data_IF_676729677495
#
_entry.id   IF_676729677495
#
_cell.length_a   1.000
_cell.length_b   1.000
_cell.length_c   1.000
_cell.angle_alpha   90.00
_cell.angle_beta   90.00
_cell.angle_gamma   90.00
#
_symmetry.space_group_name_H-M   'P 1'
#
loop_
_entity.id
_entity.type
_entity.pdbx_description
1 polymer ?
#
# COMPACT_ATOMS: atom_id res chain seq x y z
N UNK A 1 3.30 -12.56 9.87
CA UNK A 1 1.83 -12.62 10.01
C UNK A 1 1.43 -12.90 11.25
N UNK A 2 0.46 -12.01 12.23
CA UNK A 2 0.11 -12.44 13.54
C UNK A 2 -0.57 -13.75 13.57
N UNK A 3 -0.30 -14.81 14.01
CA UNK A 3 -0.98 -15.91 14.47
C UNK A 3 -1.89 -16.10 15.53
N UNK A 4 -2.34 -15.19 16.75
CA UNK A 4 -2.69 -14.27 17.29
C UNK A 4 -4.10 -13.80 16.76
N UNK A 5 -5.45 -14.37 16.93
CA UNK A 5 -6.44 -13.61 16.18
C UNK A 5 -6.73 -12.49 16.73
N UNK A 6 -6.14 -11.99 17.98
CA UNK A 6 -6.88 -10.59 18.84
C UNK A 6 -5.52 -9.78 18.12
N UNK A 7 -4.46 -10.02 18.37
CA UNK A 7 -3.52 -8.72 17.42
C UNK A 7 -4.25 -9.08 16.02
N UNK A 8 -4.17 -9.81 15.33
CA UNK A 8 -4.89 -9.82 13.76
C UNK A 8 -6.05 -9.00 13.27
N UNK A 9 -6.91 -9.00 14.23
CA UNK A 9 -8.26 -8.12 13.79
C UNK A 9 -7.94 -6.90 14.51
N UNK A 10 -6.94 -6.77 14.82
CA UNK A 10 -6.59 -5.13 15.14
C UNK A 10 -5.77 -4.35 13.96
N UNK A 11 -5.28 -5.45 13.19
CA UNK A 11 -4.73 -5.13 12.05
C UNK A 11 -5.86 -4.98 10.59
N UNK A 12 -6.85 -4.99 10.90
CA UNK A 12 -8.06 -4.87 9.85
C UNK A 12 -8.27 -3.91 9.73
N UNK A 13 -8.06 -3.54 8.19
CA UNK A 13 -8.83 -2.25 7.46
C UNK A 13 -10.15 -2.56 7.32
N UNK A 14 -11.43 -1.61 6.86
CA UNK A 14 -12.38 -1.94 6.27
C UNK A 14 -12.85 -0.99 5.23
N UNK A 15 -13.68 -1.24 3.98
CA UNK A 15 -13.78 -1.15 3.26
C UNK A 15 -14.10 0.55 3.12
N UNK A 16 -14.66 0.80 4.29
CA UNK A 16 -15.00 2.10 4.35
C UNK A 16 -13.37 3.18 5.04
N UNK A 17 -12.74 2.52 5.42
CA UNK A 17 -11.43 3.44 5.49
C UNK A 17 -10.64 3.60 4.15
N UNK A 18 -10.58 2.61 3.37
CA UNK A 18 -9.96 2.33 1.65
C UNK A 18 -11.03 3.54 1.18
N UNK A 19 -12.66 3.79 1.20
CA UNK A 19 -13.28 4.61 0.37
C UNK A 19 -12.73 6.06 0.78
N UNK A 20 -12.59 6.68 1.98
CA UNK A 20 -11.95 7.76 3.00
C UNK A 20 -10.55 8.30 2.05
N UNK A 21 -9.95 6.96 2.82
CA UNK A 21 -7.96 6.91 1.83
C UNK A 21 -8.38 7.77 0.31
N UNK A 22 -8.90 6.81 -0.21
CA UNK A 22 -9.28 6.88 -2.27
C UNK A 22 -10.22 8.19 -2.38
N UNK A 23 -10.60 8.88 -1.26
CA UNK A 23 -11.28 10.01 -1.90
C UNK A 23 -10.74 11.26 -1.32
N UNK A 24 -9.51 11.30 -0.22
CA UNK A 24 -8.67 12.55 0.24
C UNK A 24 -7.77 12.46 -1.42
N UNK A 25 -7.28 11.14 -2.09
CA UNK A 25 -6.08 11.08 -3.20
C UNK A 25 -7.26 11.66 -4.28
N UNK A 26 -7.89 11.43 -4.93
CA UNK A 26 -8.66 11.74 -5.58
C UNK A 26 -9.14 13.47 -5.62
N UNK A 27 -9.22 13.91 -4.42
CA UNK A 27 -9.60 15.02 -4.23
C UNK A 27 -8.62 15.93 -4.35
N UNK A 28 -6.74 15.23 -3.79
CA UNK A 28 -5.69 16.13 -3.94
C UNK A 28 -5.69 16.29 -5.71
N UNK A 29 -5.92 15.26 -6.13
CA UNK A 29 -5.64 15.10 -7.62
C UNK A 29 -6.57 15.98 -8.53
N UNK A 30 -7.73 16.25 -8.40
CA UNK A 30 -8.31 17.30 -8.62
C UNK A 30 -7.96 18.71 -8.48
N UNK A 31 -7.72 19.22 -7.11
CA UNK A 31 -7.08 20.47 -6.91
C UNK A 31 -5.95 21.08 -7.31
N UNK A 32 -5.47 19.86 -7.85
CA UNK A 32 -3.90 19.63 -8.65
C UNK A 32 -3.82 20.14 -9.88
N UNK A 33 -5.35 20.00 -10.78
CA UNK A 33 -5.29 20.23 -12.13
C UNK A 33 -5.95 20.88 -12.56
N UNK A 34 -6.45 22.31 -11.92
CA UNK A 34 -6.67 23.56 -12.52
C UNK A 34 -5.24 24.30 -12.44
N UNK A 35 -4.60 24.64 -14.00
CA UNK A 35 -3.71 25.80 -14.59
C UNK A 35 -4.80 26.90 -15.34
N UNK A 36 -4.93 28.05 -14.63
CA UNK A 36 -4.98 29.07 -15.45
C UNK A 36 -5.50 28.91 -16.40
N UNK A 37 -6.82 29.22 -16.54
CA UNK A 37 -7.39 30.38 -17.78
C UNK A 37 -8.44 30.90 -16.85
N UNK A 38 -8.12 32.25 -17.20
CA UNK A 38 -9.29 33.10 -16.86
C UNK A 38 -10.33 33.22 -17.74
N UNK A 39 -11.83 32.15 -17.22
CA UNK A 39 -12.96 32.41 -17.19
C UNK A 39 -13.81 32.58 -16.15
N UNK A 40 -14.51 34.09 -16.64
CA UNK A 40 -15.52 34.02 -15.28
C UNK A 40 -16.77 33.13 -15.76
N UNK A 41 -16.80 32.20 -15.20
CA UNK A 41 -18.00 31.65 -14.93
C UNK A 41 -18.27 30.60 -13.90
N UNK A 42 -18.97 31.03 -13.00
CA UNK A 42 -19.70 30.73 -11.71
C UNK A 42 -19.25 29.08 -11.62
N UNK A 43 -18.68 29.36 -10.87
CA UNK A 43 -17.82 27.76 -10.45
C UNK A 43 -18.28 28.36 -9.03
N UNK A 44 -19.63 28.12 -8.39
CA UNK A 44 -20.30 28.20 -7.00
C UNK A 44 -20.23 27.06 -6.18
N UNK A 45 -19.48 25.87 -6.78
CA UNK A 45 -18.82 24.80 -5.38
C UNK A 45 -17.30 24.47 -4.86
N UNK A 46 -16.94 25.55 -5.15
CA UNK A 46 -15.31 25.56 -4.21
C UNK A 46 -15.41 25.49 -3.13
N UNK A 47 -16.61 26.04 -2.47
CA UNK A 47 -16.71 27.00 -1.43
C UNK A 47 -16.61 26.09 -0.39
N UNK A 48 -16.62 25.88 0.74
CA UNK A 48 -16.64 25.33 2.36
C UNK A 48 -16.23 23.82 2.15
N UNK A 49 -14.64 23.65 1.85
CA UNK A 49 -13.90 22.05 2.23
C UNK A 49 -13.22 23.16 3.31
N UNK A 50 -12.97 22.53 4.60
CA UNK A 50 -12.62 23.18 5.82
C UNK A 50 -10.94 22.96 5.91
N UNK A 51 -10.40 24.22 5.99
CA UNK A 51 -8.64 24.52 6.15
C UNK A 51 -7.93 22.90 6.59
N UNK A 52 -8.54 22.23 7.23
CA UNK A 52 -8.25 20.83 7.28
C UNK A 52 -7.59 19.86 6.87
N UNK A 53 -9.36 19.22 5.83
CA UNK A 53 -9.09 19.05 4.90
C UNK A 53 -8.19 19.37 3.77
N UNK A 54 -7.73 20.17 3.23
CA UNK A 54 -6.60 20.76 2.05
C UNK A 54 -5.49 20.26 2.56
N UNK A 55 -5.40 20.68 3.96
CA UNK A 55 -4.01 20.54 4.47
C UNK A 55 -3.52 19.19 4.45
N UNK A 56 -4.73 17.98 4.90
CA UNK A 56 -4.25 16.36 4.75
C UNK A 56 -4.37 15.80 3.14
N UNK A 57 -4.97 16.73 2.45
CA UNK A 57 -4.51 16.56 0.84
C UNK A 57 -3.73 16.85 0.62
N UNK A 58 -2.99 18.15 1.01
CA UNK A 58 -1.77 18.31 0.82
C UNK A 58 -0.51 17.42 1.09
N UNK A 59 -0.49 16.72 2.32
CA UNK A 59 0.20 16.05 3.14
C UNK A 59 0.52 14.53 2.74
N UNK A 60 -0.80 14.25 2.33
CA UNK A 60 -1.20 12.64 2.10
C UNK A 60 -0.74 12.71 0.69
N UNK A 61 -0.15 12.22 0.09
CA UNK A 61 -0.06 11.47 -0.94
C UNK A 61 -0.44 10.07 -1.59
N UNK A 62 -0.92 9.85 -2.74
CA UNK A 62 -0.87 8.46 -3.29
C UNK A 62 -0.26 7.55 -3.03
N UNK A 63 1.19 8.00 -2.62
CA UNK A 63 2.26 6.73 -1.97
C UNK A 63 2.29 6.55 -0.53
N UNK A 64 2.15 7.43 -0.16
CA UNK A 64 2.18 7.70 1.42
C UNK A 64 0.73 6.56 1.85
N UNK A 65 -0.68 6.78 0.97
CA UNK A 65 -1.69 6.27 1.41
C UNK A 65 -1.28 4.82 1.26
N UNK A 66 -0.39 4.01 -0.06
CA UNK A 66 -0.37 2.96 -0.45
C UNK A 66 0.91 2.22 0.31
N UNK A 67 1.93 3.12 1.40
CA UNK A 67 2.55 2.70 2.08
C UNK A 67 2.10 2.04 3.57
N UNK A 68 0.82 3.13 3.41
CA UNK A 68 0.00 2.81 5.29
C UNK A 68 -0.73 1.91 5.14
N UNK A 69 -1.27 1.10 3.78
CA UNK A 69 -1.80 -0.08 3.72
C UNK A 69 -1.28 -1.35 3.23
N UNK A 70 -0.16 -1.33 3.27
CA UNK A 70 0.76 -2.25 2.94
C UNK A 70 1.16 -3.44 4.51
N UNK A 71 0.77 -4.59 4.54
CA UNK A 71 0.67 -5.66 5.44
C UNK A 71 -0.42 -5.30 6.06
N UNK A 72 -1.31 -4.99 5.94
CA UNK A 72 -2.62 -4.60 6.35
C UNK A 72 -3.68 -6.23 6.50
N UNK A 73 -4.49 -6.75 7.22
CA UNK A 73 -5.56 -7.69 6.97
C UNK A 73 -6.62 -7.16 6.47
N UNK A 74 -7.65 -7.88 5.51
CA UNK A 74 -8.70 -7.34 5.04
C UNK A 74 -9.33 -8.71 4.72
N UNK A 75 -10.96 -8.48 4.91
CA UNK A 75 -11.76 -9.17 4.87
C UNK A 75 -12.26 -9.37 3.26
N UNK A 76 -11.96 -9.83 2.51
CA UNK A 76 -12.71 -9.42 1.02
C UNK A 76 -13.85 -10.56 0.88
N UNK A 77 -14.41 -10.14 -0.15
CA UNK A 77 -15.71 -11.14 -0.53
C UNK A 77 -15.34 -11.63 -1.94
N UNK A 78 -14.90 -13.06 -2.29
CA UNK A 78 -14.50 -13.64 -3.36
C UNK A 78 -15.82 -13.65 -4.52
N UNK A 79 -14.86 -13.08 -5.74
CA UNK A 79 -15.63 -13.07 -6.76
C UNK A 79 -16.05 -14.50 -7.30
N UNK A 80 -17.14 -14.57 -8.16
CA UNK A 80 -17.41 -15.94 -8.67
C UNK A 80 -16.48 -16.59 -9.61
N UNK A 81 -15.80 -15.10 -10.41
CA UNK A 81 -14.62 -16.15 -11.02
C UNK A 81 -12.90 -16.70 -10.62
N UNK A 82 -13.21 -15.91 -9.23
CA UNK A 82 -12.15 -16.11 -8.52
C UNK A 82 -12.57 -17.61 -7.68
N UNK A 83 -13.71 -18.22 -7.54
CA UNK A 83 -13.95 -19.02 -6.18
C UNK A 83 -13.42 -20.41 -6.55
N UNK A 84 -13.68 -20.79 -7.85
CA UNK A 84 -12.67 -21.72 -8.22
C UNK A 84 -11.29 -21.94 -7.08
N UNK A 85 -10.53 -21.19 -7.88
CA UNK A 85 -9.29 -21.12 -7.39
C UNK A 85 -9.29 -20.97 -5.79
N UNK A 86 -9.59 -19.79 -5.12
CA UNK A 86 -9.58 -19.52 -4.17
C UNK A 86 -10.47 -20.19 -3.10
N UNK A 87 -11.39 -20.63 -3.37
CA UNK A 87 -12.55 -21.07 -2.37
C UNK A 87 -12.52 -22.61 -2.70
N UNK A 88 -12.89 -23.62 -3.69
CA UNK A 88 -12.64 -24.64 -3.97
C UNK A 88 -11.09 -25.35 -4.20
N UNK A 89 -10.24 -24.92 -4.73
CA UNK A 89 -8.79 -24.85 -4.56
C UNK A 89 -7.70 -25.05 -3.26
N UNK A 90 -8.76 -24.39 -2.25
CA UNK A 90 -7.68 -24.43 -1.18
C UNK A 90 -8.44 -25.82 0.10
N UNK A 91 -7.20 -26.45 0.14
CA UNK A 91 -7.15 -27.55 1.00
C UNK A 91 -8.18 -27.18 2.76
N UNK A 92 -7.71 -26.20 3.07
CA UNK A 92 -8.00 -25.92 4.36
C UNK A 92 -9.49 -25.51 4.84
N UNK A 93 -10.83 -24.67 3.48
CA UNK A 93 -11.73 -24.81 3.26
C UNK A 93 -12.76 -25.86 3.62
N UNK A 94 -12.13 -26.96 3.42
CA UNK A 94 -12.94 -28.20 2.93
C UNK A 94 -12.47 -28.99 4.50
N UNK A 95 -11.45 -28.76 5.27
CA UNK A 95 -11.18 -29.26 6.35
C UNK A 95 -11.73 -28.71 7.40
N UNK A 96 -12.63 -27.30 7.40
CA UNK A 96 -13.58 -27.01 8.50
C UNK A 96 -15.09 -27.05 8.24
N UNK A 97 -15.92 -27.73 6.93
CA UNK A 97 -17.07 -28.36 6.82
C UNK A 97 -17.29 -29.58 6.88
N UNK A 98 -17.35 -29.55 7.85
CA UNK A 98 -18.30 -30.41 8.46
C UNK A 98 -19.10 -31.52 7.41
N UNK A 99 -18.93 -32.55 7.73
CA UNK A 99 -19.79 -33.64 6.55
C UNK A 99 -21.05 -33.94 6.34
N UNK A 100 -21.95 -33.40 6.55
CA UNK A 100 -23.33 -32.98 6.95
C UNK A 100 -24.34 -31.94 6.34
N UNK A 101 -23.69 -30.46 6.08
CA UNK A 101 -24.51 -29.45 5.83
C UNK A 101 -24.29 -28.63 4.68
N UNK A 102 -25.06 -29.96 3.46
CA UNK A 102 -25.35 -29.54 2.82
C UNK A 102 -26.95 -29.20 2.90
N UNK A 103 -27.31 -27.85 2.85
CA UNK A 103 -28.60 -27.00 2.58
C UNK A 103 -28.71 -26.00 2.66
N UNK A 104 -28.56 -24.95 1.57
CA UNK A 104 -28.82 -24.04 1.43
C UNK A 104 -28.83 -23.10 -0.17
N UNK A 105 -29.61 -23.37 -0.94
CA UNK A 105 -29.39 -22.73 -2.71
C UNK A 105 -29.46 -20.93 -2.52
N UNK A 106 -29.19 -20.71 -1.42
CA UNK A 106 -28.55 -19.16 -1.88
C UNK A 106 -27.45 -18.71 -2.35
N UNK A 107 -27.88 -17.44 -3.16
CA UNK A 107 -26.08 -16.79 -3.17
C UNK A 107 -25.19 -16.69 -2.60
N UNK A 108 -24.77 -17.98 -1.52
CA UNK A 108 -23.32 -18.26 -0.74
C UNK A 108 -22.27 -16.97 -1.21
N UNK A 109 -22.16 -15.38 -0.74
CA UNK A 109 -21.16 -15.51 -0.49
C UNK A 109 -19.95 -15.96 -0.18
N UNK A 110 -19.45 -16.30 -0.76
CA UNK A 110 -17.65 -16.49 0.19
C UNK A 110 -17.13 -15.46 0.31
N UNK A 111 -16.47 -15.61 2.32
CA UNK A 111 -15.57 -14.62 2.25
C UNK A 111 -14.11 -15.05 2.55
N UNK A 112 -12.84 -14.13 2.44
CA UNK A 112 -11.57 -14.49 2.90
C UNK A 112 -10.85 -13.79 3.56
N UNK A 113 -9.94 -13.80 4.64
CA UNK A 113 -8.67 -12.90 4.82
C UNK A 113 -7.55 -13.21 3.92
N UNK A 114 -7.44 -12.29 3.86
CA UNK A 114 -5.77 -11.69 2.60
C UNK A 114 -5.27 -10.38 3.73
N UNK A 115 -4.16 -10.42 3.27
CA UNK A 115 -2.84 -9.57 3.21
C UNK A 115 -2.76 -8.27 2.56
N UNK A 116 -2.46 -7.34 2.69
CA UNK A 116 -2.44 -6.58 1.51
C UNK A 116 -0.54 -6.21 1.45
N UNK A 117 -0.62 -6.59 -0.18
CA UNK A 117 0.71 -6.80 -0.45
C UNK A 117 0.87 -5.36 -1.38
N UNK A 118 0.32 -5.10 -2.38
CA UNK A 118 0.40 -4.07 -3.23
C UNK A 118 -1.11 -2.72 -2.99
N UNK A 119 -0.93 -2.05 -3.75
CA UNK A 119 -1.81 -1.00 -4.01
C UNK A 119 -2.07 -0.39 -5.24
N UNK A 120 -2.94 -0.95 -6.72
CA UNK A 120 -2.63 0.36 -7.39
C UNK A 120 -3.92 0.33 -8.03
N UNK A 121 -3.62 1.73 -9.40
CA UNK A 121 -4.47 2.43 -9.75
C UNK A 121 -4.88 1.29 -10.63
N UNK A 122 -5.99 0.95 -11.14
CA UNK A 122 -6.88 0.62 -12.27
C UNK A 122 -6.66 1.46 -13.81
N UNK A 123 -6.02 0.87 -14.53
CA UNK A 123 -5.22 1.57 -16.37
C UNK A 123 -6.61 1.53 -16.66
N UNK A 124 -7.60 3.04 -17.01
CA UNK A 124 -8.64 2.86 -17.64
C UNK A 124 -8.64 2.89 -19.15
N UNK A 125 -9.25 2.21 -19.44
CA UNK A 125 -9.33 2.56 -20.89
C UNK A 125 -9.72 4.18 -21.45
N UNK A 126 -9.95 4.98 -22.71
CA UNK A 126 -10.11 6.11 -23.25
C UNK A 126 -11.95 6.50 -23.02
N UNK A 127 -12.44 4.98 -23.56
CA UNK A 127 -14.08 5.26 -23.25
C UNK A 127 -14.69 5.46 -21.58
N UNK A 128 -13.59 5.09 -20.76
CA UNK A 128 -13.97 4.89 -19.21
C UNK A 128 -13.86 6.39 -18.70
N UNK A 129 -13.45 7.38 -19.52
CA UNK A 129 -12.82 8.96 -18.69
C UNK A 129 -14.10 9.56 -19.03
N UNK A 130 -15.15 9.36 -19.95
CA UNK A 130 -16.12 10.45 -19.82
C UNK A 130 -16.95 9.88 -19.16
N UNK A 131 -17.42 8.95 -18.82
CA UNK A 131 -18.08 8.42 -17.83
C UNK A 131 -17.85 8.18 -16.28
N UNK A 132 -16.53 9.04 -16.10
CA UNK A 132 -16.32 9.68 -14.63
C UNK A 132 -16.44 11.42 -14.83
N UNK A 133 -15.92 11.83 -15.64
CA UNK A 133 -16.32 13.05 -15.69
C UNK A 133 -17.49 14.14 -15.53
N UNK A 134 -18.71 13.04 -16.06
CA UNK A 134 -20.27 13.31 -15.32
C UNK A 134 -20.57 12.95 -14.09
N UNK A 135 -20.02 11.62 -13.21
CA UNK A 135 -20.12 11.94 -11.66
C UNK A 135 -19.05 12.67 -11.17
N UNK A 136 -18.34 13.53 -11.30
CA UNK A 136 -17.15 14.13 -10.50
C UNK A 136 -17.88 14.65 -9.63
N UNK A 137 -19.22 14.96 -9.42
CA UNK A 137 -19.96 15.86 -9.10
C UNK A 137 -21.11 15.22 -7.66
N UNK A 138 -21.18 13.75 -7.99
CA UNK A 138 -21.46 12.83 -6.55
C UNK A 138 -20.28 12.16 -6.07
N UNK A 139 -20.61 11.81 -4.90
CA UNK A 139 -19.61 11.17 -4.08
C UNK A 139 -20.02 9.35 -4.20
N UNK A 140 -19.92 9.24 -5.01
CA UNK A 140 -19.90 8.02 -5.45
C UNK A 140 -18.73 6.83 -5.06
N UNK A 141 -18.31 6.49 -3.60
CA UNK A 141 -17.59 5.98 -3.04
C UNK A 141 -17.53 4.61 -3.91
N UNK A 142 -18.23 3.94 -4.49
CA UNK A 142 -18.45 2.81 -5.30
C UNK A 142 -17.89 2.58 -6.69
N UNK A 143 -17.45 3.71 -7.01
CA UNK A 143 -16.90 4.30 -8.21
C UNK A 143 -15.30 4.41 -7.77
N UNK A 144 -15.25 5.25 -7.21
CA UNK A 144 -13.85 5.12 -6.49
C UNK A 144 -13.19 3.93 -5.81
N UNK A 145 -13.54 3.59 -5.53
CA UNK A 145 -13.12 1.67 -5.06
C UNK A 145 -12.99 0.68 -6.25
N UNK A 146 -13.91 1.00 -7.33
CA UNK A 146 -13.48 0.36 -8.28
C UNK A 146 -12.73 0.56 -9.38
N UNK A 147 -11.85 1.96 -9.10
CA UNK A 147 -10.42 2.65 -9.75
C UNK A 147 -9.33 2.21 -9.03
N UNK A 148 -9.19 1.50 -8.52
CA UNK A 148 -8.01 0.79 -7.22
C UNK A 148 -8.20 -0.69 -7.44
N UNK A 149 -6.55 -1.26 -7.73
CA UNK A 149 -6.57 -2.77 -7.46
C UNK A 149 -5.40 -2.88 -6.04
N UNK A 150 -6.13 -3.74 -5.37
CA UNK A 150 -5.85 -4.44 -3.95
C UNK A 150 -5.03 -5.96 -4.59
N UNK A 151 -3.33 -5.99 -4.61
CA UNK A 151 -2.95 -6.90 -4.80
C UNK A 151 -2.87 -8.11 -2.90
N UNK A 152 -3.79 -9.17 -3.07
CA UNK A 152 -3.83 -9.80 -1.78
C UNK A 152 -3.48 -10.81 -2.50
N UNK A 153 -2.53 -11.26 -0.51
CA UNK A 153 -2.38 -12.74 -0.49
C UNK A 153 -3.07 -13.60 0.94
N UNK A 154 -3.61 -14.54 -0.02
CA UNK A 154 -4.28 -15.45 1.19
C UNK A 154 -3.89 -16.66 1.72
N UNK A 155 -2.35 -16.23 1.52
CA UNK A 155 -1.25 -17.63 2.01
C UNK A 155 -1.06 -18.07 0.82
N UNK A 156 -1.76 -19.47 0.31
CA UNK A 156 -1.24 -19.88 -0.74
C UNK A 156 -1.29 -19.34 -2.14
N UNK A 157 -2.24 -18.30 -2.84
CA UNK A 157 -2.28 -17.71 -3.23
C UNK A 157 -2.23 -15.98 -3.59
N UNK A 158 -1.77 -14.98 -4.35
CA UNK A 158 -1.70 -13.85 -4.22
C UNK A 158 -2.48 -13.48 -5.76
N UNK A 159 -3.61 -12.63 -5.53
CA UNK A 159 -4.21 -12.41 -6.59
C UNK A 159 -4.99 -10.78 -6.65
N UNK A 160 -5.37 -10.26 -7.74
CA UNK A 160 -5.33 -8.65 -7.56
C UNK A 160 -7.10 -8.37 -7.57
N UNK A 161 -7.68 -8.38 -7.05
CA UNK A 161 -8.71 -7.36 -6.60
C UNK A 161 -9.41 -6.35 -6.58
N UNK A 162 -10.50 -5.62 -7.01
CA UNK A 162 -10.57 -4.54 -6.78
C UNK A 162 -11.67 -4.45 -5.36
N UNK A 163 -10.69 -3.05 -5.04
CA UNK A 163 -10.94 -2.71 -3.30
C UNK A 163 -12.69 -2.65 -2.73
N UNK A 164 -13.29 -2.65 -4.28
CA UNK A 164 -15.13 -2.86 -4.02
C UNK A 164 -15.32 -4.31 -3.05
N UNK A 165 -14.48 -5.15 -3.38
CA UNK A 165 -14.75 -6.53 -2.95
C UNK A 165 -14.37 -6.51 -1.40
N UNK A 166 -13.71 -5.57 -0.45
CA UNK A 166 -13.33 -5.85 0.78
C UNK A 166 -14.46 -5.27 1.79
N UNK A 167 -14.74 -6.15 2.39
CA UNK A 167 -15.82 -6.09 3.70
C UNK A 167 -16.16 -4.74 4.67
N UNK A 168 -17.17 -4.51 5.00
CA UNK A 168 -16.81 -3.35 6.59
C UNK A 168 -16.88 -4.85 7.45
N UNK A 169 -17.30 -5.82 7.27
CA UNK A 169 -17.50 -6.56 8.59
C UNK A 169 -15.97 -7.45 9.35
N UNK A 170 -16.41 -7.37 10.72
CA UNK A 170 -15.17 -7.60 11.09
C UNK A 170 -15.09 -9.58 10.21
N UNK A 171 -13.46 -9.93 10.14
CA UNK A 171 -13.56 -11.12 9.68
C UNK A 171 -13.55 -12.43 11.27
N UNK A 172 -13.93 -13.41 11.00
CA UNK A 172 -14.11 -14.62 11.58
C UNK A 172 -12.50 -15.04 12.69
N UNK A 173 -12.81 -15.50 13.32
CA UNK A 173 -11.85 -16.80 14.47
C UNK A 173 -11.34 -17.71 13.31
N UNK A 174 -12.41 -17.97 12.47
CA UNK A 174 -12.41 -19.63 11.51
C UNK A 174 -11.76 -18.63 9.92
N UNK A 175 -12.29 -17.78 9.61
CA UNK A 175 -11.77 -17.28 8.61
C UNK A 175 -10.34 -16.54 8.72
N UNK A 176 -9.88 -16.68 9.82
CA UNK A 176 -8.57 -16.04 9.96
C UNK A 176 -7.33 -17.44 9.87
N UNK A 177 -8.17 -18.39 10.84
CA UNK A 177 -7.40 -19.67 11.17
C UNK A 177 -7.25 -20.46 9.94
N UNK A 178 -8.17 -20.49 8.76
CA UNK A 178 -8.41 -20.62 7.44
C UNK A 178 -6.90 -19.88 6.65
N UNK A 179 -6.86 -18.87 6.74
CA UNK A 179 -5.36 -18.05 6.69
C UNK A 179 -3.87 -18.10 7.18
N UNK A 180 -4.42 -18.51 8.36
CA UNK A 180 -3.02 -18.78 9.27
C UNK A 180 -2.58 -19.74 8.67
N UNK A 181 -3.07 -21.12 8.60
CA UNK A 181 -2.88 -22.69 8.04
C UNK A 181 -2.64 -22.63 6.40
N UNK A 182 -3.62 -21.57 5.31
CA UNK A 182 -2.67 -21.34 4.14
C UNK A 182 -1.20 -20.79 4.32
N UNK A 183 -1.12 -19.85 4.76
CA UNK A 183 0.18 -19.37 5.00
C UNK A 183 1.49 -19.95 5.60
N UNK A 184 0.91 -21.09 6.59
CA UNK A 184 1.98 -21.83 6.79
C UNK A 184 2.25 -23.13 6.13
N UNK A 185 1.45 -23.40 5.66
CA UNK A 185 1.34 -24.70 4.64
C UNK A 185 2.24 -24.25 3.24
N UNK A 186 2.37 -22.65 2.97
CA UNK A 186 3.16 -22.44 1.84
C UNK A 186 4.50 -22.08 2.64
N UNK A 187 5.24 -21.79 4.05
CA UNK A 187 6.13 -21.99 4.56
C UNK A 187 7.10 -23.33 4.25
N UNK A 188 6.35 -24.17 4.73
CA UNK A 188 6.76 -25.30 4.72
C UNK A 188 7.40 -26.23 3.33
N UNK A 189 7.47 -25.22 2.20
CA UNK A 189 7.99 -25.67 0.84
C UNK A 189 8.47 -24.62 -0.01
N UNK A 190 8.88 -23.35 1.04
CA UNK A 190 9.84 -21.85 0.52
C UNK A 190 10.10 -21.18 1.94
N UNK A 191 11.09 -20.15 1.92
CA UNK A 191 11.73 -19.73 3.13
C UNK A 191 10.93 -18.76 3.10
N UNK A 192 9.69 -18.68 3.41
CA UNK A 192 8.66 -17.07 3.59
C UNK A 192 8.97 -17.23 4.80
N UNK A 193 9.80 -15.61 5.78
CA UNK A 193 9.94 -14.89 6.59
C UNK A 193 8.49 -14.99 7.45
N UNK A 194 7.77 -15.45 8.75
CA UNK A 194 6.95 -15.12 9.08
C UNK A 194 6.78 -13.94 9.57
N UNK A 195 6.27 -12.72 9.43
CA UNK A 195 6.90 -11.18 9.66
C UNK A 195 7.00 -11.47 11.11
N UNK A 196 8.09 -11.05 11.80
CA UNK A 196 8.52 -10.76 13.23
C UNK A 196 7.24 -10.04 13.82
N UNK A 197 7.62 -10.76 15.27
CA UNK A 197 5.67 -9.63 16.25
C UNK A 197 6.37 -8.47 16.24
N UNK A 198 7.35 -7.81 16.28
CA UNK A 198 7.41 -6.17 16.08
C UNK A 198 7.05 -5.62 14.65
N UNK A 199 6.98 -6.26 13.70
CA UNK A 199 5.95 -5.73 12.72
C UNK A 199 4.43 -5.49 13.01
N UNK A 200 4.06 -6.65 12.91
CA UNK A 200 2.59 -6.89 13.47
C UNK A 200 2.04 -5.85 14.29
N UNK A 201 3.38 -5.57 15.68
CA UNK A 201 2.35 -4.12 16.70
C UNK A 201 2.71 -2.86 15.94
N UNK A 202 3.24 -2.75 14.77
CA UNK A 202 3.29 -1.64 14.01
C UNK A 202 2.30 -1.22 13.13
N UNK A 203 2.08 -2.38 12.12
CA UNK A 203 0.97 -2.47 11.77
C UNK A 203 -0.79 -2.36 12.04
N UNK A 204 -0.88 -3.08 13.77
CA UNK A 204 -1.74 -2.42 14.48
C UNK A 204 -1.81 -1.33 15.03
N UNK A 205 -1.01 -0.87 15.48
CA UNK A 205 -0.70 1.04 15.47
C UNK A 205 -1.16 1.28 14.17
N UNK A 206 -0.22 1.33 13.23
CA UNK A 206 -1.37 2.44 11.76
C UNK A 206 -2.29 2.13 11.57
N UNK A 207 -2.93 0.81 11.42
CA UNK A 207 -4.22 0.65 11.45
C UNK A 207 -5.25 1.55 12.67
N UNK A 208 -4.67 1.25 13.39
CA UNK A 208 -5.84 2.29 14.63
C UNK A 208 -5.47 3.82 14.34
N UNK A 209 -4.43 4.52 13.93
CA UNK A 209 -4.44 5.71 13.83
C UNK A 209 -4.98 5.78 12.28
N UNK A 210 -4.98 5.23 11.30
CA UNK A 210 -5.55 5.05 10.02
C UNK A 210 -7.21 5.39 10.63
N UNK A 211 -7.31 4.64 11.55
CA UNK A 211 -9.71 4.75 11.85
C UNK A 211 -9.36 6.17 12.66
N UNK A 212 -8.60 6.46 13.45
CA UNK A 212 -8.95 7.55 13.88
C UNK A 212 -8.52 9.28 13.21
N UNK A 213 -7.76 9.17 12.53
CA UNK A 213 -7.84 9.86 10.96
C UNK A 213 -8.67 9.87 10.12
N UNK A 214 -9.51 8.67 9.70
CA UNK A 214 -10.62 8.97 8.97
C UNK A 214 -12.13 9.27 9.76
N UNK A 215 -12.07 8.88 11.03
CA UNK A 215 -12.67 9.47 11.68
C UNK A 215 -12.86 10.83 11.93
N UNK A 216 -12.08 11.75 12.21
CA UNK A 216 -11.47 12.63 11.96
C UNK A 216 -11.84 13.92 10.19
N UNK A 217 -11.63 12.85 10.17
CA UNK A 217 -11.65 13.23 8.13
C UNK A 217 -13.76 13.17 8.14
N UNK A 218 -14.05 12.42 8.69
CA UNK A 218 -15.73 12.43 8.60
C UNK A 218 -16.53 13.30 9.45
N UNK A 219 -15.91 13.73 10.34
CA UNK A 219 -16.17 14.55 11.12
C UNK A 219 -15.78 15.90 11.11
N UNK A 220 -15.03 16.29 10.09
CA UNK A 220 -15.15 17.32 9.53
C UNK A 220 -15.37 17.88 8.49
N UNK A 221 -16.24 16.60 7.67
CA UNK A 221 -17.23 16.56 6.56
C UNK A 221 -18.59 16.98 6.89
N UNK A 222 -18.77 16.01 8.22
CA UNK A 222 -20.09 15.85 8.41
C UNK A 222 -20.75 17.17 9.29
N UNK A 223 -19.09 18.17 10.12
CA UNK A 223 -20.02 19.32 10.63
C UNK A 223 -20.41 20.06 9.30
N UNK A 224 -21.72 20.64 9.88
CA UNK A 224 -22.59 22.04 9.10
C UNK A 224 -21.65 22.75 9.31
N UNK A 225 -21.23 23.32 7.97
CA UNK A 225 -20.88 24.74 8.01
C UNK A 225 -21.44 26.34 8.53
N UNK A 226 -21.91 25.99 9.83
CA UNK A 226 -22.25 27.04 10.43
C UNK A 226 -21.57 27.94 10.74
N UNK A 227 -20.60 29.22 10.68
CA UNK A 227 -20.34 30.02 11.55
C UNK A 227 -20.36 30.15 12.72
N UNK A 228 -19.53 30.82 13.26
CA UNK A 228 -19.83 31.36 14.17
C UNK A 228 -20.10 31.37 15.80
N UNK A 229 -19.50 30.85 16.59
CA UNK A 229 -19.78 31.34 18.15
C UNK A 229 -21.40 30.87 18.84
N UNK A 230 -21.37 30.00 19.78
CA UNK A 230 -21.87 29.85 20.71
C UNK A 230 -21.13 28.58 21.42
N UNK A 231 -20.65 28.94 22.57
CA UNK A 231 -20.56 27.98 23.85
C UNK A 231 -21.93 27.68 24.61
N UNK A 232 -22.34 26.44 23.98
CA UNK A 232 -23.36 26.05 24.93
C UNK A 232 -22.70 24.89 25.75
N UNK A 233 -22.60 25.59 27.26
CA UNK A 233 -22.57 25.08 28.55
C UNK A 233 -23.60 24.12 28.16
N UNK A 234 -23.74 22.79 28.72
CA UNK A 234 -24.57 21.53 29.12
C UNK A 234 -23.95 20.84 30.07
N UNK A 235 -24.50 21.54 31.58
CA UNK A 235 -24.42 20.53 32.98
C UNK A 235 -24.89 18.95 32.62
N UNK A 236 -24.22 17.89 33.00
CA UNK A 236 -24.01 17.07 33.32
C UNK A 236 -22.92 16.43 34.11
N UNK A 237 -23.15 15.90 35.73
CA UNK A 237 -22.31 15.55 36.62
C UNK A 237 -21.65 13.81 36.67
N UNK A 238 -21.07 13.76 37.69
CA UNK A 238 -20.28 12.92 37.99
C UNK A 238 -19.67 12.12 37.45
N UNK A 239 -18.17 12.30 37.77
CA UNK A 239 -17.36 10.62 38.20
C UNK A 239 -15.82 11.39 37.75
N UNK A 240 -15.10 11.79 38.44
CA UNK A 240 -13.41 11.35 38.67
C UNK A 240 -12.83 10.09 37.34
N UNK A 241 -12.18 10.97 36.38
CA UNK A 241 -10.54 10.46 36.37
C UNK A 241 -10.00 11.41 35.84
N UNK A 242 -8.57 11.96 36.98
CA UNK A 242 -7.43 13.15 36.29
C UNK A 242 -6.92 12.24 35.25
N UNK A 243 -6.53 12.63 34.24
CA UNK A 243 -5.51 13.06 33.19
C UNK A 243 -5.38 14.10 32.79
N UNK A 244 -4.78 15.27 32.48
CA UNK A 244 -4.16 16.34 32.29
C UNK A 244 -3.56 16.20 31.31
N UNK A 245 -4.11 16.10 29.65
CA UNK A 245 -2.98 16.40 28.41
C UNK A 245 -3.33 17.99 28.05
N UNK A 246 -1.97 18.65 28.29
CA UNK A 246 -1.58 19.82 27.37
C UNK A 246 -2.45 20.46 26.70
N UNK A 247 -3.10 21.31 26.66
CA UNK A 247 -3.75 22.31 25.72
C UNK A 247 -2.44 22.61 24.92
N UNK A 248 -1.98 22.65 23.83
CA UNK A 248 -1.34 23.23 23.22
C UNK A 248 -2.01 25.42 22.66
N UNK A 249 -1.46 26.03 23.40
CA UNK A 249 -1.78 27.69 23.33
C UNK A 249 -1.33 28.06 21.72
N UNK A 250 -2.12 28.13 20.78
CA UNK A 250 -1.44 29.06 19.60
C UNK A 250 -1.45 30.24 20.34
N UNK A 251 -0.59 30.69 18.91
CA UNK A 251 0.04 31.92 18.95
C UNK A 251 -0.04 33.21 18.99
N UNK A 252 0.56 34.21 19.26
CA UNK A 252 -0.05 35.27 19.76
C UNK A 252 -0.24 36.58 18.31
N UNK A 253 -0.94 37.39 18.51
CA UNK A 253 -1.49 38.54 17.36
C UNK A 253 -2.55 39.17 17.31
N UNK A 254 -2.79 40.09 18.43
CA UNK A 254 -4.21 41.36 18.16
C UNK A 254 -3.32 42.29 19.41
N UNK A 255 -3.09 43.61 18.94
CA UNK A 255 -2.93 44.46 19.35
C UNK A 255 -4.21 45.13 19.50
N UNK A 256 -5.19 45.34 20.59
CA UNK A 256 -6.62 45.83 20.36
C UNK A 256 -5.89 46.91 21.57
N UNK A 257 -6.27 48.16 21.93
CA UNK A 257 -5.86 49.58 22.29
C UNK A 257 -7.46 49.46 23.15
N UNK A 258 -7.74 49.84 23.99
CA UNK A 258 -9.78 49.63 24.74
C UNK A 258 -9.49 50.11 26.22
N UNK A 259 -8.53 51.30 26.11
CA UNK A 259 -9.37 52.63 27.29
C UNK A 259 -10.87 52.35 27.15
N UNK A 260 -11.29 51.66 28.34
CA UNK A 260 -12.59 52.12 29.21
C UNK A 260 -12.49 52.75 30.63
N UNK A 261 -12.57 54.42 30.58
CA UNK A 261 -13.26 55.08 31.95
C UNK A 261 -14.62 54.76 32.45
N UNK A 262 -14.46 54.22 33.17
CA UNK A 262 -16.18 54.54 34.15
C UNK A 262 -15.67 54.60 35.19
N UNK A 263 -15.27 55.81 35.79
CA UNK A 263 -15.74 57.01 36.87
C UNK A 263 -17.15 56.13 37.01
N UNK A 264 -17.32 55.51 38.04
CA UNK A 264 -18.71 56.21 39.37
C UNK A 264 -18.29 56.19 40.65
N UNK A 265 -18.13 57.49 41.09
CA UNK A 265 -18.50 57.69 42.76
C UNK A 265 -19.24 57.51 43.13
N UNK A 266 -19.69 56.35 44.00
CA UNK A 266 -20.86 56.49 44.91
C UNK A 266 -20.17 56.51 46.57
N UNK A 267 -20.21 57.66 47.28
CA UNK A 267 -20.19 57.85 48.55
C UNK A 267 -20.78 57.04 49.33
N UNK A 268 -20.43 56.15 50.47
CA UNK A 268 -21.10 55.54 51.54
C UNK A 268 -20.19 55.77 53.05
N UNK A 269 -20.17 57.48 53.39
CA UNK A 269 -19.71 57.65 55.08
C UNK A 269 -20.67 56.68 55.97
N UNK A 270 -19.79 56.13 56.63
CA UNK A 270 -20.68 55.89 57.79
C UNK A 270 -19.98 54.20 58.14
N UNK A 271 -19.05 54.21 59.52
CA UNK A 271 -18.69 54.77 60.35
C UNK A 271 -18.31 53.44 61.70
N UNK A 272 -17.73 54.09 62.83
CA UNK A 272 -16.76 53.12 63.59
C UNK A 272 -15.48 52.72 63.28
N UNK A 273 -14.09 52.56 63.63
CA UNK A 273 -13.81 53.30 65.09
C UNK A 273 -12.24 52.98 64.76
N UNK A 274 -11.78 53.90 65.41
CA UNK A 274 -10.41 53.44 66.25
C UNK A 274 -9.91 51.84 66.18
N UNK A 275 -8.84 51.29 65.32
CA UNK A 275 -7.37 50.79 65.73
C UNK A 275 -6.32 51.06 65.08
N UNK A 276 -5.85 52.59 64.75
CA UNK A 276 -4.70 53.03 63.97
C UNK A 276 -3.31 52.36 64.86
N UNK A 277 -2.41 51.53 64.61
CA UNK A 277 -1.25 51.26 65.87
C UNK A 277 -0.57 49.67 65.58
N UNK A 278 -1.42 48.77 64.74
CA UNK A 278 -0.94 47.36 65.08
C UNK A 278 -0.75 46.51 63.83
N UNK A 279 -1.51 47.07 62.65
CA UNK A 279 -1.74 46.64 61.38
C UNK A 279 -0.88 46.84 60.35
N UNK A 280 0.35 48.02 59.96
CA UNK A 280 0.85 48.03 59.49
C UNK A 280 2.23 47.77 59.37
N UNK A 281 2.76 46.45 60.41
CA UNK A 281 3.95 45.92 60.51
C UNK A 281 3.31 44.33 59.69
N UNK A 282 2.01 43.77 60.09
CA UNK A 282 1.96 42.74 59.64
C UNK A 282 1.98 43.10 58.08
N UNK A 283 1.44 43.92 57.49
CA UNK A 283 0.76 44.09 56.01
C UNK A 283 2.19 44.23 55.06
N UNK A 284 3.49 44.95 55.88
CA UNK A 284 4.72 44.99 55.22
C UNK A 284 5.51 43.49 55.58
N UNK A 285 5.67 42.91 56.67
CA UNK A 285 5.88 41.25 56.16
C UNK A 285 5.23 40.22 55.66
N UNK A 286 3.61 40.71 55.35
CA UNK A 286 2.89 40.06 54.26
C UNK A 286 3.74 40.41 52.65
N UNK A 287 3.85 41.56 52.56
CA UNK A 287 4.10 42.33 50.99
C UNK A 287 5.49 41.84 51.39
N UNK A 288 6.45 41.58 51.86
CA UNK A 288 7.80 41.13 51.51
C UNK A 288 7.82 39.64 51.79
N UNK A 289 6.85 38.76 52.13
CA UNK A 289 7.35 37.19 51.79
C UNK A 289 6.39 37.05 50.71
N UNK A 290 5.16 37.84 50.52
CA UNK A 290 4.93 37.81 48.71
C UNK A 290 5.69 38.09 47.75
N UNK A 291 6.38 39.62 47.53
CA UNK A 291 8.17 39.42 46.78
C UNK A 291 8.84 38.31 46.87
N UNK A 292 9.21 38.12 48.03
CA UNK A 292 10.63 36.32 48.49
C UNK A 292 9.59 35.14 47.37
N UNK A 293 7.85 35.05 47.38
CA UNK A 293 7.60 33.70 46.51
C UNK A 293 7.52 33.98 45.20
N UNK A 294 7.46 35.76 44.97
CA UNK A 294 7.42 35.60 43.15
C UNK A 294 9.20 35.42 42.83
N UNK A 295 9.89 36.37 44.06
CA UNK A 295 11.38 35.95 43.24
C UNK A 295 11.86 34.61 43.46
N UNK A 296 11.41 33.66 44.45
CA UNK A 296 11.33 32.31 44.05
C UNK A 296 11.16 31.16 42.66
N UNK A 297 9.84 31.94 42.16
CA UNK A 297 8.83 31.30 41.61
C UNK A 297 9.80 32.32 40.24
N UNK A 298 10.36 33.10 40.01
CA UNK A 298 10.96 33.82 39.19
C UNK A 298 12.70 32.66 38.50
N UNK A 299 12.69 32.58 39.78
CA UNK A 299 14.49 31.74 39.79
C UNK A 299 14.04 30.64 39.11
N UNK A 300 12.50 29.65 39.94
CA UNK A 300 12.15 28.47 39.70
C UNK A 300 12.00 28.66 37.87
N UNK A 301 11.33 29.74 37.29
CA UNK A 301 11.01 29.85 35.89
C UNK A 301 12.21 29.78 35.03
N UNK A 302 13.07 30.91 35.37
CA UNK A 302 14.68 30.76 34.62
C UNK A 302 14.95 29.29 34.90
N UNK A 303 15.65 28.59 35.66
CA UNK A 303 15.80 27.31 35.82
C UNK A 303 15.03 26.78 34.91
N UNK A 304 13.55 26.23 34.82
CA UNK A 304 12.93 25.50 34.00
C UNK A 304 13.12 25.63 32.28
N UNK A 305 13.40 26.89 32.16
CA UNK A 305 13.63 27.92 30.99
C UNK A 305 14.87 27.30 30.66
N UNK A 306 15.89 27.37 31.27
CA UNK A 306 17.27 26.76 30.82
C UNK A 306 17.57 25.16 30.59
N UNK A 307 16.62 24.17 31.73
CA UNK A 307 16.62 23.24 31.42
C UNK A 307 15.90 22.72 29.85
N UNK A 308 14.75 23.62 29.66
CA UNK A 308 14.16 23.19 28.19
C UNK A 308 15.06 23.76 27.04
N UNK A 309 16.25 24.70 27.54
CA UNK A 309 16.49 25.00 26.38
C UNK A 309 17.74 23.78 26.30
N UNK A 310 18.55 23.24 27.35
CA UNK A 310 19.08 22.32 26.81
C UNK A 310 18.60 21.07 26.63
N UNK A 311 17.17 20.87 26.79
CA UNK A 311 17.02 19.41 26.52
C UNK A 311 16.51 19.72 24.84
N UNK A 312 15.80 20.76 24.82
CA UNK A 312 15.99 21.50 22.80
C UNK A 312 17.16 21.12 22.36
N UNK A 313 18.44 21.99 22.74
CA UNK A 313 19.63 21.42 21.89
C UNK A 313 20.14 19.98 22.09
N UNK A 314 20.23 19.14 22.95
CA UNK A 314 19.83 17.38 23.07
C UNK A 314 19.48 16.81 21.80
N UNK A 315 18.34 17.22 21.94
CA UNK A 315 17.47 16.56 20.70
C UNK A 315 17.92 16.94 19.26
N UNK A 316 17.90 18.61 19.18
CA UNK A 316 18.54 18.87 17.55
C UNK A 316 20.11 18.37 17.46
N UNK A 317 20.64 18.20 18.80
CA UNK A 317 21.73 17.16 18.15
C UNK A 317 21.23 15.62 17.56
N UNK A 318 20.90 15.04 18.73
CA UNK A 318 20.02 13.95 18.19
C UNK A 318 19.57 13.86 16.94
N UNK A 319 18.68 14.73 16.54
CA UNK A 319 18.29 14.09 14.85
C UNK A 319 18.92 15.49 13.89
N UNK A 320 20.22 15.54 14.57
CA UNK A 320 21.23 15.85 13.42
C UNK A 320 22.27 14.39 13.19
N UNK A 321 22.52 14.00 13.92
CA UNK A 321 23.14 12.50 14.09
C UNK A 321 22.43 11.63 13.48
N UNK A 322 20.94 11.31 13.78
CA UNK A 322 20.13 10.20 12.94
C UNK A 322 19.96 10.87 11.76
N UNK A 323 19.44 12.12 11.17
CA UNK A 323 19.91 12.10 9.70
C UNK A 323 20.95 12.16 9.11
N UNK A 324 22.50 11.99 9.53
CA UNK A 324 23.73 11.56 8.86
C UNK A 324 23.79 9.73 9.39
N UNK A 325 23.04 9.63 10.41
CA UNK A 325 23.08 8.09 9.93
C UNK A 325 21.86 7.69 9.01
N UNK A 326 20.90 8.01 8.78
CA UNK A 326 20.00 7.67 7.47
C UNK A 326 20.84 8.07 6.15
N UNK A 327 21.65 9.03 6.52
CA UNK A 327 22.63 9.39 4.67
C UNK A 327 23.46 8.05 4.47
N UNK A 328 24.17 7.86 5.26
CA UNK A 328 25.15 6.84 5.41
C UNK A 328 24.71 5.70 5.15
N UNK A 329 23.61 5.38 5.52
CA UNK A 329 22.52 4.03 5.74
C UNK A 329 21.93 3.76 3.74
N UNK A 330 21.54 5.10 3.28
CA UNK A 330 21.16 5.21 2.48
C UNK A 330 22.15 5.24 0.93
N UNK A 331 23.29 5.75 1.47
CA UNK A 331 24.67 5.56 0.35
C UNK A 331 24.83 4.01 0.40
N UNK A 332 24.94 3.49 1.61
CA UNK A 332 25.47 2.10 1.42
C UNK A 332 24.12 1.25 0.90
N UNK A 333 22.85 1.29 0.87
CA UNK A 333 21.99 0.76 -0.10
C UNK A 333 22.13 1.14 -0.94
N UNK A 334 22.20 2.56 -1.81
CA UNK A 334 22.72 2.51 -2.97
C UNK A 334 23.55 1.99 -3.56
N UNK A 335 25.05 1.77 -2.77
CA UNK A 335 25.90 0.82 -3.30
C UNK A 335 25.90 -0.20 -3.58
N UNK A 336 24.96 -0.76 -2.85
CA UNK A 336 24.84 -2.57 -3.12
C UNK A 336 23.47 -2.69 -4.15
N UNK A 337 22.70 -1.76 -4.49
CA UNK A 337 21.87 -1.71 -5.78
C UNK A 337 22.47 -1.36 -7.01
N UNK A 338 23.72 -0.76 -6.83
CA UNK A 338 24.45 -0.16 -8.06
C UNK A 338 25.15 -1.68 -8.33
N UNK A 339 25.81 -2.20 -6.88
CA UNK A 339 26.80 -3.89 -7.50
C UNK A 339 26.07 -4.68 -8.08
N UNK A 340 24.43 -4.96 -6.88
CA UNK A 340 23.67 -5.74 -7.50
C UNK A 340 23.28 -5.48 -9.09
N UNK A 341 23.27 -4.42 -9.71
CA UNK A 341 23.37 -4.03 -11.04
C UNK A 341 24.13 -4.40 -11.66
N UNK A 342 25.32 -3.75 -11.71
CA UNK A 342 26.33 -4.95 -12.16
C UNK A 342 26.55 -6.51 -12.09
N UNK A 343 26.25 -6.78 -11.24
CA UNK A 343 25.97 -8.30 -11.46
C UNK A 343 25.24 -8.95 -12.32
N UNK A 344 23.92 -8.07 -12.09
CA UNK A 344 22.97 -8.86 -13.08
C UNK A 344 23.15 -8.64 -14.43
N UNK A 345 24.33 -7.46 -14.70
CA UNK A 345 24.77 -7.02 -16.18
C UNK A 345 25.39 -8.54 -16.59
N UNK A 346 26.69 -8.66 -15.73
CA UNK A 346 27.26 -9.77 -16.34
C UNK A 346 26.81 -10.77 -16.35
N UNK A 347 25.53 -11.74 -15.81
CA UNK A 347 25.00 -12.55 -15.87
C UNK A 347 24.17 -12.20 -16.92
N UNK A 348 23.48 -11.26 -17.50
CA UNK A 348 22.76 -11.48 -19.00
C UNK A 348 23.93 -11.57 -19.87
N UNK A 349 25.05 -11.26 -19.94
CA UNK A 349 26.09 -10.83 -20.92
C UNK A 349 26.52 -12.40 -21.08
N UNK A 350 26.63 -13.28 -20.02
CA UNK A 350 27.37 -14.56 -20.07
C UNK A 350 25.99 -15.03 -20.62
N UNK A 351 25.07 -15.17 -20.07
CA UNK A 351 23.24 -15.64 -20.61
C UNK A 351 23.41 -15.77 -22.04
N UNK A 352 23.89 -14.64 -22.62
CA UNK A 352 23.32 -14.36 -24.38
C UNK A 352 24.54 -14.61 -24.54
N UNK A 353 26.12 -14.46 -24.50
CA UNK A 353 26.72 -15.57 -25.31
C UNK A 353 27.08 -16.75 -24.99
N UNK A 354 26.17 -17.57 -24.00
CA UNK A 354 26.27 -18.82 -23.83
C UNK A 354 24.64 -19.10 -25.27
N UNK A 355 23.42 -18.49 -25.46
CA UNK A 355 22.61 -18.64 -26.27
C UNK A 355 23.04 -18.35 -27.36
N UNK A 356 23.88 -17.44 -28.14
CA UNK A 356 24.76 -17.33 -28.93
C UNK A 356 25.61 -18.48 -29.42
N UNK A 357 26.16 -19.33 -28.66
CA UNK A 357 26.89 -20.73 -28.59
C UNK A 357 26.01 -21.83 -29.11
N UNK A 358 24.76 -21.97 -28.49
CA UNK A 358 23.96 -22.59 -28.52
C UNK A 358 23.54 -22.68 -29.98
N UNK A 359 23.05 -21.14 -30.81
CA UNK A 359 22.70 -21.22 -31.59
C UNK A 359 23.66 -21.81 -33.02
N UNK A 360 25.04 -21.59 -33.07
CA UNK A 360 25.81 -21.56 -33.35
C UNK A 360 26.21 -23.00 -33.95
N UNK A 361 26.00 -23.94 -32.26
CA UNK A 361 25.69 -25.72 -32.42
C UNK A 361 24.64 -25.48 -32.82
N UNK A 362 23.71 -25.11 -33.22
CA UNK A 362 22.64 -25.77 -33.95
C UNK A 362 22.62 -25.89 -35.33
N UNK A 363 22.93 -24.57 -35.68
CA UNK A 363 23.25 -24.52 -36.68
C UNK A 363 24.35 -25.26 -37.79
N UNK A 364 25.47 -25.87 -36.77
CA UNK A 364 26.43 -26.90 -37.21
C UNK A 364 25.73 -27.81 -37.43
N UNK A 365 24.88 -28.13 -36.54
CA UNK A 365 24.18 -30.03 -36.54
C UNK A 365 23.32 -29.99 -38.01
N UNK A 366 22.62 -28.64 -38.27
CA UNK A 366 21.77 -28.34 -39.44
C UNK A 366 22.34 -28.90 -40.69
N UNK A 367 23.21 -28.61 -40.59
CA UNK A 367 24.62 -28.62 -41.86
C UNK A 367 24.91 -29.85 -41.93
N UNK A 368 25.43 -30.54 -40.68
CA UNK A 368 25.35 -32.10 -40.62
C UNK A 368 23.86 -32.81 -40.78
N UNK A 369 22.99 -32.91 -40.44
CA UNK A 369 21.75 -33.36 -41.16
C UNK A 369 21.57 -33.32 -42.50
N UNK A 370 21.66 -31.35 -42.67
CA UNK A 370 21.70 -31.95 -44.33
C UNK A 370 22.53 -32.41 -45.27
N UNK A 371 23.63 -32.57 -44.95
CA UNK A 371 24.64 -33.40 -45.66
C UNK A 371 24.57 -35.27 -45.32
N UNK A 372 23.82 -35.75 -44.30
CA UNK A 372 23.44 -36.77 -43.79
C UNK A 372 22.28 -36.89 -45.02
N UNK A 373 21.60 -36.33 -44.89
CA UNK A 373 20.29 -36.47 -45.78
C UNK A 373 20.51 -36.93 -47.44
N UNK A 374 21.70 -35.67 -47.92
CA UNK A 374 21.65 -36.21 -49.46
C UNK A 374 22.53 -37.17 -49.55
N UNK A 375 23.05 -37.87 -48.92
CA UNK A 375 24.06 -39.42 -48.32
C UNK A 375 23.26 -39.95 -48.72
N UNK A 376 22.31 -40.08 -47.72
CA UNK A 376 21.04 -41.23 -47.58
C UNK A 376 20.37 -40.91 -49.15
N UNK A 377 19.75 -40.18 -49.38
CA UNK A 377 19.31 -39.90 -51.41
C UNK A 377 20.11 -40.33 -52.25
N UNK A 378 22.04 -40.10 -52.06
CA UNK A 378 22.58 -41.01 -52.72
C UNK A 378 22.68 -42.40 -52.74
N UNK A 379 22.78 -43.07 -51.65
CA UNK A 379 22.61 -44.44 -51.46
C UNK A 379 21.32 -44.98 -51.56
N UNK A 380 20.45 -43.99 -51.61
CA UNK A 380 18.80 -44.55 -51.83
C UNK A 380 18.95 -44.66 -53.72
N UNK A 381 19.52 -43.87 -54.36
CA UNK A 381 19.56 -43.87 -55.65
C UNK A 381 20.84 -45.23 -56.29
N UNK A 382 21.84 -45.19 -55.30
CA UNK A 382 22.76 -46.09 -55.52
C UNK A 382 22.06 -47.88 -55.53
N UNK A 383 21.08 -47.43 -54.44
CA UNK A 383 20.47 -49.12 -54.16
C UNK A 383 19.29 -49.23 -55.22
N UNK A 384 18.54 -48.37 -55.71
CA UNK A 384 18.12 -48.66 -57.11
C UNK A 384 18.32 -48.99 -58.27
N UNK A 385 19.57 -48.43 -58.44
CA UNK A 385 20.57 -49.09 -59.39
C UNK A 385 21.03 -49.97 -59.22
N UNK A 386 21.63 -50.46 -58.34
CA UNK A 386 21.97 -51.58 -57.49
C UNK A 386 20.75 -52.78 -58.02
N UNK A 387 19.50 -52.81 -57.35
CA UNK A 387 18.31 -53.44 -57.18
C UNK A 387 17.69 -53.63 -58.63
N UNK A 388 17.82 -52.31 -59.78
CA UNK A 388 17.79 -52.40 -61.14
C UNK A 388 18.70 -53.76 -61.49
N UNK A 389 20.24 -53.81 -61.60
CA UNK A 389 21.13 -54.46 -62.06
C UNK A 389 20.83 -56.05 -61.48
N UNK A 390 20.81 -56.10 -60.38
CA UNK A 390 20.39 -57.27 -59.56
C UNK A 390 19.00 -58.10 -60.31
N UNK A 391 18.01 -57.19 -60.22
CA UNK A 391 16.89 -57.75 -61.33
C UNK A 391 17.58 -57.86 -62.40
N UNK A 392 18.01 -57.30 -63.43
CA UNK A 392 18.71 -57.80 -65.14
C UNK A 392 19.31 -59.39 -64.56
N UNK A 393 20.27 -59.58 -63.56
CA UNK A 393 20.90 -60.12 -63.46
C UNK A 393 19.84 -61.81 -63.09
N UNK A 394 18.78 -61.11 -62.19
CA UNK A 394 18.06 -62.48 -61.81
C UNK A 394 17.03 -63.14 -63.08
N UNK A 395 16.67 -62.12 -63.86
CA UNK A 395 15.52 -61.95 -65.03
C UNK A 395 16.53 -63.05 -65.78
N UNK A 396 17.66 -63.59 -66.10
CA UNK A 396 18.08 -64.65 -67.09
C UNK A 396 19.07 -65.43 -66.45
N UNK A 397 18.73 -66.86 -66.45
CA UNK A 397 20.05 -67.74 -66.92
C UNK A 397 20.27 -67.18 -68.04
N UNK A 398 21.21 -66.46 -68.07
CA UNK A 398 21.62 -66.08 -69.60
C UNK A 398 22.87 -66.23 -69.61
N UNK A 399 23.99 -66.23 -70.96
CA UNK A 399 25.15 -66.18 -71.04
C UNK A 399 25.67 -64.85 -70.65
N UNK A 400 26.73 -64.12 -70.27
CA UNK A 400 27.10 -62.42 -70.01
C UNK A 400 27.40 -62.27 -71.64
N UNK A 401 27.86 -62.33 -72.26
CA UNK A 401 27.61 -61.99 -73.55
C UNK A 401 26.15 -60.77 -73.81
N UNK A 402 25.11 -61.65 -73.41
CA UNK A 402 23.62 -60.98 -74.45
C UNK A 402 23.09 -60.09 -72.99
N UNK A 403 23.98 -59.84 -71.66
CA UNK A 403 24.02 -59.04 -70.48
C UNK A 403 24.63 -57.78 -71.29
N UNK A 404 25.68 -57.41 -71.65
CA UNK A 404 26.35 -56.28 -72.08
C UNK A 404 25.74 -55.80 -72.99
N UNK A 405 25.39 -56.29 -74.04
CA UNK A 405 24.43 -55.97 -75.48
C UNK A 405 23.56 -55.23 -74.74
N UNK A 406 22.59 -55.69 -73.96
CA UNK A 406 21.11 -55.06 -73.64
C UNK A 406 21.26 -53.63 -72.68
N UNK A 407 22.43 -54.07 -71.81
CA UNK A 407 22.89 -52.18 -70.81
C UNK A 407 23.62 -51.53 -71.77
N UNK A 408 24.41 -51.71 -72.93
CA UNK A 408 24.75 -50.88 -74.35
C UNK A 408 23.22 -50.13 -74.91
N UNK A 409 22.52 -51.04 -75.33
CA UNK A 409 21.52 -50.81 -75.95
C UNK A 409 20.27 -49.63 -75.08
N UNK A 410 20.24 -49.75 -73.84
CA UNK A 410 19.94 -48.80 -72.79
C UNK A 410 20.35 -47.49 -72.38
N UNK A 411 21.68 -47.61 -72.51
CA UNK A 411 22.31 -46.79 -72.09
C UNK A 411 22.53 -45.55 -72.86
N UNK A 412 22.50 -46.45 -74.73
CA UNK A 412 22.19 -45.44 -75.65
C UNK A 412 20.49 -44.91 -75.79
N UNK A 413 19.40 -45.41 -75.33
CA UNK A 413 18.25 -45.02 -74.98
C UNK A 413 18.15 -43.96 -73.95
N UNK A 414 18.42 -43.99 -73.36
CA UNK A 414 18.76 -42.86 -71.64
C UNK A 414 19.62 -41.92 -71.87
N UNK A 415 20.14 -41.79 -73.38
CA UNK A 415 20.85 -40.52 -73.60
C UNK A 415 20.50 -39.54 -74.68
N UNK A 416 18.88 -39.74 -75.33
CA UNK A 416 18.25 -39.05 -76.13
C UNK A 416 16.95 -38.36 -74.90
#
# INVERSE_FOLDING_TARGET
MPTNYGLAAQCQLRREDFSELFALVAGAEADCAVPDELSDSNCSSAVSQSIPLRLWRTLLTGAHIRSLMLHTLVRVSIPKSKQALLVHGNRHMNSSARPGDSSSSGKQQHYRVGCVVAVVPRPQSSESRQATAAAANSEDTAALLSSWLLQINFGEAAELLAAKYVSNEPFTKEEHLVYVRSCVSKCANAPVALSSTGETDVVARNVQDIHRFVEAVRSQRNEPSYSSSQQKTANSGDGNTCHAKKRFRAEPGAVGDGIDDSDDDDNNENGHGVVRGVCTAVKCKQQARLVEDQERRLVALRQHLNNKNDELRQILQEQKQAARDHAAQQEQWNAKAEAQGLAMHRVEKELAEERAAKQLLQEKTDQLVTKMKCLAEQTRKYKSVSDTVAEWLCVTSRKPEDVLERVQEKMAETKT
#
